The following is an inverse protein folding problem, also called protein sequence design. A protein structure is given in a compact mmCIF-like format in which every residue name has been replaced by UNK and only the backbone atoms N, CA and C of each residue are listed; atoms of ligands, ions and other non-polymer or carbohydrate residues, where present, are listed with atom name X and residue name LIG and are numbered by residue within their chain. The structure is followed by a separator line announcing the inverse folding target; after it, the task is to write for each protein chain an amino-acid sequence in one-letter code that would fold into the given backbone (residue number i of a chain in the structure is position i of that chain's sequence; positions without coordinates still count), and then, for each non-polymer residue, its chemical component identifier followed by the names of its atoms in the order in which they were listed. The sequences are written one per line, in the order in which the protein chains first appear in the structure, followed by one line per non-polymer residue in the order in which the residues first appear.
data_IF_655498704361
#
_entry.id   IF_655498704361
#
_cell.length_a   1.000
_cell.length_b   1.000
_cell.length_c   1.000
_cell.angle_alpha   90.00
_cell.angle_beta   90.00
_cell.angle_gamma   90.00
#
_symmetry.space_group_name_H-M   'P 1'
#
loop_
_entity.id
_entity.type
_entity.pdbx_description
1 polymer ?
#
# COMPACT_ATOMS: atom_id res chain seq x y z
N UNK A 1 -8.49 -16.06 15.13
CA UNK A 1 -7.33 -16.49 14.61
C UNK A 1 -6.37 -16.75 15.64
N UNK A 2 -5.75 -17.98 15.13
CA UNK A 2 -4.62 -18.92 16.00
C UNK A 2 -3.41 -17.95 15.65
N UNK A 3 -2.56 -18.95 16.39
CA UNK A 3 -1.25 -17.61 16.47
C UNK A 3 -0.35 -18.58 15.33
N UNK A 4 -0.81 -19.43 14.73
CA UNK A 4 -0.21 -19.54 13.38
C UNK A 4 -0.55 -18.93 12.55
N UNK A 5 -1.98 -18.80 12.41
CA UNK A 5 -2.49 -17.94 11.28
C UNK A 5 -2.02 -16.24 11.23
N UNK A 6 -1.90 -15.87 12.45
CA UNK A 6 -1.38 -14.47 12.78
C UNK A 6 0.43 -14.63 12.51
N UNK A 7 0.78 -15.87 12.58
CA UNK A 7 2.07 -15.96 11.98
C UNK A 7 2.74 -15.55 10.37
N UNK A 8 1.56 -16.47 9.97
CA UNK A 8 1.17 -16.87 8.46
C UNK A 8 1.42 -15.25 7.88
N UNK A 9 0.21 -14.49 8.75
CA UNK A 9 -0.43 -13.38 8.07
C UNK A 9 0.93 -12.31 7.91
N UNK A 10 1.94 -12.37 9.38
CA UNK A 10 2.90 -11.20 9.39
C UNK A 10 4.20 -12.13 8.96
N UNK A 11 4.17 -13.05 8.42
CA UNK A 11 5.86 -13.68 8.16
C UNK A 11 5.70 -13.71 6.59
N UNK A 12 4.39 -14.62 5.98
CA UNK A 12 4.08 -14.89 4.98
C UNK A 12 3.41 -14.34 3.67
N UNK A 13 2.46 -13.38 4.37
CA UNK A 13 2.02 -12.01 3.83
C UNK A 13 2.27 -10.94 3.37
N UNK A 14 2.52 -9.72 4.80
CA UNK A 14 2.84 -8.70 5.02
C UNK A 14 4.26 -8.12 4.76
N UNK A 15 5.02 -9.57 5.52
CA UNK A 15 6.27 -8.52 5.45
C UNK A 15 7.37 -9.27 4.82
N UNK A 16 6.41 -10.37 4.01
CA UNK A 16 7.23 -10.62 2.58
C UNK A 16 9.05 -9.94 1.73
N UNK A 17 7.87 -9.21 1.40
CA UNK A 17 8.78 -8.43 0.89
C UNK A 17 8.64 -6.22 1.17
N UNK A 18 9.14 -6.07 2.38
CA UNK A 18 9.01 -4.88 2.51
C UNK A 18 9.40 -4.03 1.65
N UNK A 19 8.06 -2.99 1.48
CA UNK A 19 8.15 -2.18 0.15
C UNK A 19 7.56 -2.33 -1.06
N UNK A 20 7.21 -3.65 -1.43
CA UNK A 20 6.88 -3.78 -2.32
C UNK A 20 5.40 -4.71 -1.96
N UNK A 21 4.78 -5.19 -1.22
CA UNK A 21 3.77 -6.01 -0.49
C UNK A 21 2.86 -4.96 0.03
N UNK A 22 1.86 -5.94 0.91
CA UNK A 22 0.56 -5.43 1.63
C UNK A 22 0.94 -4.77 3.23
N UNK A 23 1.95 -4.69 3.35
CA UNK A 23 2.57 -4.06 4.52
C UNK A 23 2.86 -1.91 4.32
N UNK A 24 2.59 -2.18 2.79
CA UNK A 24 2.96 -0.38 2.78
C UNK A 24 1.23 0.19 2.49
N UNK A 25 0.20 -1.13 2.93
CA UNK A 25 -1.40 -0.69 2.38
C UNK A 25 -1.43 -0.17 4.07
N UNK A 26 -0.59 0.14 5.09
CA UNK A 26 -1.73 0.06 6.12
C UNK A 26 -0.43 1.54 6.43
N UNK A 27 -0.36 2.41 5.81
CA UNK A 27 0.07 3.88 6.27
C UNK A 27 -1.20 4.55 6.16
N UNK A 28 -2.34 4.45 5.80
CA UNK A 28 -3.17 5.45 5.75
C UNK A 28 -4.65 4.61 6.37
N UNK A 29 -5.76 5.51 7.12
CA UNK A 29 -6.78 5.02 7.21
C UNK A 29 -7.69 5.09 5.65
N UNK A 30 -8.46 3.95 5.48
CA UNK A 30 -9.24 4.04 4.27
C UNK A 30 -10.69 3.37 4.75
N UNK A 31 -11.61 3.18 4.58
CA UNK A 31 -13.11 2.29 4.71
C UNK A 31 -13.12 1.50 3.51
N UNK A 32 -12.74 2.03 2.25
CA UNK A 32 -12.81 1.37 0.99
C UNK A 32 -11.32 1.41 0.15
N UNK A 33 -10.75 0.41 -0.24
CA UNK A 33 -9.22 0.44 -0.98
C UNK A 33 -9.60 1.65 -1.96
N UNK A 34 -10.43 1.68 -2.60
CA UNK A 34 -10.37 2.72 -3.79
C UNK A 34 -10.08 4.48 -3.20
N UNK A 35 -10.18 4.82 -2.29
CA UNK A 35 -10.57 5.99 -1.75
C UNK A 35 -9.25 6.27 -0.48
N UNK A 36 -7.88 5.12 -0.54
CA UNK A 36 -6.78 5.27 -0.27
C UNK A 36 -5.78 6.26 -0.60
N UNK A 37 -5.21 7.29 0.05
CA UNK A 37 -4.33 8.27 -0.74
C UNK A 37 -3.00 7.27 -0.82
N UNK A 38 -3.09 7.50 -2.32
CA UNK A 38 -1.60 6.92 -2.75
C UNK A 38 -0.48 7.14 -2.44
N UNK A 39 -0.47 8.41 -1.91
CA UNK A 39 1.03 9.00 -1.42
C UNK A 39 1.37 8.55 -0.27
N UNK A 40 0.69 7.94 0.74
CA UNK A 40 1.48 6.65 1.59
C UNK A 40 1.62 5.74 1.44
N UNK A 41 2.03 4.76 0.46
CA UNK A 41 2.40 4.30 0.17
C UNK A 41 3.80 4.39 -0.44
N UNK A 42 4.17 5.30 -1.06
CA UNK A 42 5.25 6.30 -0.94
C UNK A 42 6.04 6.49 0.30
N UNK A 43 5.48 7.21 1.38
CA UNK A 43 5.66 7.35 2.73
C UNK A 43 6.02 6.14 3.35
N UNK A 44 5.35 5.26 3.40
CA UNK A 44 5.59 3.34 3.63
C UNK A 44 6.85 2.92 3.06
N UNK A 45 7.70 3.40 2.03
CA UNK A 45 9.01 2.88 1.49
C UNK A 45 8.35 2.17 0.36
N UNK A 46 7.50 2.59 -0.50
CA UNK A 46 7.53 2.09 -1.99
C UNK A 46 8.32 3.29 -2.63
N UNK A 47 8.28 2.58 -4.22
CA UNK A 47 8.90 3.21 -4.85
C UNK A 47 10.88 3.22 -4.90
N UNK A 48 11.31 3.92 -6.08
CA UNK A 48 12.81 4.04 -6.46
C UNK A 48 13.23 5.76 -5.93
N UNK A 49 14.17 5.50 -4.96
CA UNK A 49 15.05 7.11 -4.57
C UNK A 49 15.68 7.61 -5.71
N UNK A 50 15.95 6.63 -6.49
CA UNK A 50 16.82 6.97 -7.34
C UNK A 50 16.46 7.41 -8.80
N UNK A 51 16.60 9.02 -8.32
CA UNK A 51 15.76 9.87 -9.40
C UNK A 51 16.90 10.52 -10.73
N UNK A 52 16.66 10.53 -12.14
CA UNK A 52 17.65 11.27 -12.84
C UNK A 52 17.57 12.93 -12.63
N UNK A 53 18.80 13.01 -13.08
CA UNK A 53 18.68 15.00 -12.84
C UNK A 53 17.42 14.87 -14.07
N UNK A 54 16.88 14.94 -14.80
CA UNK A 54 15.58 15.39 -15.40
C UNK A 54 14.49 15.18 -14.78
N UNK A 55 14.38 14.06 -13.60
CA UNK A 55 12.89 13.79 -12.94
C UNK A 55 13.34 15.24 -12.25
N UNK A 56 14.34 14.78 -11.32
CA UNK A 56 14.61 16.45 -10.07
C UNK A 56 13.94 17.69 -11.00
N UNK A 57 14.83 17.73 -12.07
CA UNK A 57 14.90 19.28 -12.61
C UNK A 57 13.01 19.89 -13.16
N UNK A 58 12.29 18.41 -13.10
CA UNK A 58 11.07 18.24 -13.59
C UNK A 58 10.19 18.73 -12.42
N UNK A 59 10.59 17.78 -10.88
CA UNK A 59 9.81 17.72 -10.16
C UNK A 59 9.89 19.67 -9.25
N UNK A 60 11.34 19.70 -9.35
CA UNK A 60 11.89 21.01 -8.87
C UNK A 60 12.03 21.05 -7.09
N UNK A 61 11.95 19.29 -6.68
CA UNK A 61 13.02 19.48 -5.19
C UNK A 61 13.27 17.86 -5.24
N UNK A 62 13.75 17.17 -4.40
CA UNK A 62 14.30 16.15 -3.60
C UNK A 62 13.52 15.59 -3.04
N UNK A 63 13.77 14.24 -2.36
CA UNK A 63 13.44 13.67 -1.06
C UNK A 63 12.03 12.94 -1.75
N UNK A 64 11.73 12.64 -2.71
CA UNK A 64 10.61 12.32 -3.37
C UNK A 64 10.97 10.56 -3.99
N UNK A 65 10.51 9.83 -4.50
CA UNK A 65 10.42 8.61 -5.09
C UNK A 65 9.19 8.28 -5.91
N UNK A 66 9.83 7.30 -6.90
CA UNK A 66 9.55 7.25 -8.23
C UNK A 66 8.72 5.91 -8.06
N UNK A 67 7.26 5.58 -8.64
CA UNK A 67 6.58 4.30 -8.93
C UNK A 67 6.21 4.88 -10.41
N UNK A 68 6.41 3.95 -12.01
CA UNK A 68 6.11 3.96 -12.74
C UNK A 68 4.44 3.87 -12.75
N UNK A 69 3.60 4.25 -13.75
CA UNK A 69 2.08 4.23 -13.88
C UNK A 69 1.80 2.32 -14.10
N UNK A 70 2.63 1.91 -14.64
CA UNK A 70 2.89 0.29 -14.49
C UNK A 70 3.12 -0.57 -12.97
N UNK A 71 4.00 0.54 -12.48
CA UNK A 71 4.17 -0.20 -11.25
C UNK A 71 3.32 0.24 -10.45
N UNK A 72 2.67 0.87 -10.20
CA UNK A 72 1.73 1.44 -9.40
C UNK A 72 0.16 0.74 -9.88
N UNK A 73 0.27 0.12 -11.10
CA UNK A 73 -1.02 -0.27 -11.27
C UNK A 73 -0.60 -1.96 -10.60
N UNK A 74 0.19 -2.62 -10.95
CA UNK A 74 0.63 -4.00 -10.70
C UNK A 74 0.37 -3.85 -8.90
N UNK A 75 1.10 -3.31 -8.31
CA UNK A 75 1.08 -3.16 -6.93
C UNK A 75 -0.36 -3.13 -6.13
N UNK A 76 -1.15 -1.90 -6.72
CA UNK A 76 -2.55 -2.22 -6.61
C UNK A 76 -3.30 -3.52 -7.13
N UNK A 77 -3.61 -3.78 -8.21
CA UNK A 77 -3.79 -5.46 -8.63
C UNK A 77 -3.27 -6.19 -7.94
N UNK A 78 -2.25 -6.28 -7.38
CA UNK A 78 -1.38 -7.94 -5.99
C UNK A 78 -2.19 -7.52 -4.70
N UNK A 79 -2.47 -6.33 -4.45
CA UNK A 79 -2.60 -6.16 -2.96
C UNK A 79 -4.34 -5.69 -2.60
N UNK A 80 -4.66 -4.64 -3.61
CA UNK A 80 -6.28 -4.77 -3.45
C UNK A 80 -6.86 -4.96 -4.46
N UNK A 81 -6.69 -5.27 -5.41
CA UNK A 81 -7.33 -6.20 -6.69
C UNK A 81 -8.22 -4.68 -7.64
N UNK A 82 -7.55 -3.84 -7.39
CA UNK A 82 -8.12 -2.26 -7.85
C UNK A 82 -7.09 -2.34 -8.95
N UNK A 83 -7.44 -1.62 -9.85
CA UNK A 83 -6.49 -0.28 -11.22
C UNK A 83 -6.35 0.60 -10.78
N UNK A 84 -5.42 1.35 -11.16
CA UNK A 84 -5.65 3.02 -11.18
C UNK A 84 -7.27 3.49 -11.30
N UNK A 85 -7.67 2.60 -12.59
CA UNK A 85 -9.01 3.85 -12.98
C UNK A 85 -10.02 3.00 -11.91
N UNK A 86 -9.91 2.24 -11.45
CA UNK A 86 -11.09 2.49 -9.91
C UNK A 86 -10.91 3.28 -8.87
N UNK A 87 -9.66 3.92 -8.82
CA UNK A 87 -9.31 4.69 -7.23
C UNK A 87 -9.80 6.09 -7.98
N UNK A 88 -10.54 6.24 -6.64
CA UNK A 88 -11.29 7.74 -6.41
C UNK A 88 -10.33 8.58 -6.59
N UNK A 89 -10.62 10.32 -7.35
CA UNK A 89 -10.05 11.14 -7.89
C UNK A 89 -9.10 11.60 -6.06
N UNK A 90 -9.87 12.08 -5.38
CA UNK A 90 -9.09 11.59 -3.50
C UNK A 90 -8.07 11.15 -3.77
N UNK A 91 -7.78 9.76 -4.32
CA UNK A 91 -6.69 9.12 -3.59
C UNK A 91 -5.12 9.33 -4.56
N UNK A 92 -5.65 10.34 -5.56
CA UNK A 92 -4.27 11.19 -6.24
C UNK A 92 -3.64 12.10 -5.57
N UNK A 93 -4.61 12.55 -4.64
CA UNK A 93 -4.02 14.01 -3.88
C UNK A 93 -2.53 13.15 -3.51
N UNK A 94 -1.84 14.76 -3.52
CA UNK A 94 -0.55 14.81 -3.09
C UNK A 94 0.61 13.82 -4.29
N UNK A 95 0.03 13.43 -5.54
CA UNK A 95 0.77 12.78 -6.29
C UNK A 95 1.44 13.68 -6.92
N UNK A 96 2.58 13.41 -7.81
CA UNK A 96 3.01 14.61 -8.83
C UNK A 96 3.09 13.54 -9.98
N UNK A 97 2.45 13.39 -11.38
CA UNK A 97 2.62 12.60 -12.30
C UNK A 97 3.41 13.91 -13.06
N UNK A 98 4.42 12.92 -13.58
CA UNK A 98 4.95 13.52 -14.80
C UNK A 98 5.13 12.18 -16.44
N UNK A 99 4.19 13.16 -16.94
CA UNK A 99 4.27 12.65 -18.28
C UNK A 99 5.31 11.95 -19.29
N UNK A 100 6.34 12.30 -18.95
CA UNK A 100 7.51 11.91 -20.08
C UNK A 100 8.01 10.91 -19.08
N UNK A 101 7.55 10.50 -18.19
CA UNK A 101 8.01 9.06 -17.57
C UNK A 101 7.09 8.00 -17.69
N UNK A 102 5.84 8.17 -17.89
CA UNK A 102 4.80 7.90 -17.21
C UNK A 102 4.89 7.24 -16.02
N UNK A 103 5.06 8.41 -14.96
CA UNK A 103 5.35 8.01 -13.28
C UNK A 103 4.78 9.10 -12.80
N UNK A 104 4.67 8.27 -11.45
CA UNK A 104 4.00 9.11 -10.02
C UNK A 104 5.16 9.48 -9.24
N UNK A 105 5.21 10.44 -8.36
CA UNK A 105 6.13 10.53 -7.35
C UNK A 105 5.33 11.44 -6.04
N UNK A 106 5.97 11.01 -5.23
CA UNK A 106 5.62 11.73 -3.80
C UNK A 106 6.81 11.41 -3.23
N UNK A 107 6.69 11.90 -1.93
CA UNK A 107 8.29 12.24 -0.59
C UNK A 107 8.20 10.72 -0.15
N UNK A 108 9.25 10.36 -0.27
CA UNK A 108 9.98 8.93 0.31
C UNK A 108 9.85 8.93 1.55
N UNK A 109 9.70 7.45 1.78
CA UNK A 109 9.67 7.05 3.26
C UNK A 109 10.24 6.12 3.75
N UNK A 110 10.36 5.16 4.62
CA UNK A 110 10.99 4.02 5.12
C UNK A 110 10.05 2.42 4.89
N UNK A 111 10.28 1.80 4.60
CA UNK A 111 9.69 0.39 4.44
C UNK A 111 9.89 -0.10 6.29
N UNK A 112 8.97 -0.82 6.41
CA UNK A 112 8.94 -1.51 7.85
C UNK A 112 8.30 -3.08 8.08
N UNK A 113 8.08 -3.57 9.04
CA UNK A 113 7.67 -4.93 9.60
C UNK A 113 6.32 -4.21 10.08
N UNK A 114 5.38 -5.34 10.03
CA UNK A 114 4.12 -5.61 10.90
C UNK A 114 4.32 -6.14 11.13
N UNK A 115 3.97 -6.44 12.99
CA UNK A 115 3.36 -7.56 13.70
C UNK A 115 2.15 -7.40 14.56
N UNK A 116 0.97 -8.18 14.44
CA UNK A 116 -0.18 -8.52 14.45
C UNK A 116 0.05 -9.10 16.32
N UNK A 117 -0.84 -8.71 16.79
CA UNK A 117 -1.11 -9.30 18.01
C UNK A 117 -2.63 -10.05 17.97
N UNK A 118 -3.37 -9.59 17.34
CA UNK A 118 -4.64 -10.44 17.16
C UNK A 118 -5.52 -10.41 16.19
N UNK A 119 -6.85 -11.57 15.73
CA UNK A 119 -7.37 -10.83 14.39
C UNK A 119 -7.98 -11.93 14.87
N UNK A 120 -9.86 -12.10 13.68
CA UNK A 120 -10.43 -12.74 13.63
C UNK A 120 -11.20 -13.35 12.07
N UNK A 121 -11.42 -13.75 12.34
CA UNK A 121 -12.37 -14.43 11.37
C UNK A 121 -14.00 -13.82 11.28
N UNK A 122 -14.51 -13.15 10.44
CA UNK A 122 -15.52 -12.31 10.32
C UNK A 122 -16.53 -13.02 9.49
N UNK A 123 -18.09 -12.90 9.78
CA UNK A 123 -19.05 -13.87 9.61
C UNK A 123 -19.29 -13.80 7.88
N UNK A 124 -18.81 -12.29 7.36
CA UNK A 124 -18.75 -12.34 6.15
C UNK A 124 -17.48 -13.17 4.86
N UNK A 125 -17.00 -13.66 5.88
CA UNK A 125 -15.46 -14.46 5.20
C UNK A 125 -14.49 -13.46 5.14
N UNK A 126 -14.29 -12.17 5.38
CA UNK A 126 -12.88 -11.54 5.78
C UNK A 126 -12.46 -11.69 6.95
N UNK A 127 -11.28 -11.26 7.07
CA UNK A 127 -10.22 -11.35 7.92
C UNK A 127 -10.21 -9.95 8.79
N UNK A 128 -9.85 -9.93 9.77
CA UNK A 128 -9.44 -8.75 10.63
C UNK A 128 -8.24 -8.95 11.17
N UNK A 129 -7.63 -8.45 11.16
CA UNK A 129 -6.10 -7.97 11.66
C UNK A 129 -5.59 -7.04 12.46
N UNK A 130 -5.17 -7.03 14.03
CA UNK A 130 -4.62 -6.12 14.80
C UNK A 130 -3.23 -5.79 14.86
N UNK A 131 -2.82 -4.59 14.64
CA UNK A 131 -1.46 -4.51 14.78
C UNK A 131 -1.48 -3.05 15.61
N UNK A 132 -0.19 -2.67 16.12
CA UNK A 132 0.24 -1.55 17.04
C UNK A 132 -0.08 -0.70 15.86
N UNK A 133 -1.04 0.32 16.53
CA UNK A 133 -1.39 1.70 15.91
C UNK A 133 -2.76 1.21 14.62
N UNK A 134 -2.81 0.46 14.85
CA UNK A 134 -4.25 0.01 13.90
C UNK A 134 -4.62 -1.12 13.55
N UNK A 135 -5.62 -1.19 12.87
CA UNK A 135 -6.23 -2.80 11.90
C UNK A 135 -6.53 -2.70 10.64
N UNK A 136 -6.05 -3.85 10.20
CA UNK A 136 -6.55 -3.87 8.51
C UNK A 136 -7.39 -5.00 8.12
N UNK A 137 -8.70 -4.81 7.33
CA UNK A 137 -9.71 -6.12 6.94
C UNK A 137 -8.91 -6.47 5.58
N UNK A 138 -9.04 -7.95 5.43
CA UNK A 138 -9.00 -8.50 4.29
C UNK A 138 -10.31 -9.40 3.53
N UNK A 139 -9.66 -9.30 2.42
CA UNK A 139 -11.16 -9.90 1.72
C UNK A 139 -10.63 -10.96 0.77
N UNK A 140 -10.91 -12.19 0.57
CA UNK A 140 -10.35 -13.12 -0.59
C UNK A 140 -11.35 -13.37 -1.91
N UNK A 141 -10.37 -13.24 -2.48
CA UNK A 141 -11.29 -13.08 -3.88
C UNK A 141 -10.24 -14.38 -4.72
N UNK A 142 -10.69 -15.43 -5.21
CA UNK A 142 -10.15 -16.38 -5.99
C UNK A 142 -9.26 -17.18 -5.56
N UNK A 143 -8.57 -16.92 -4.07
CA UNK A 143 -8.12 -17.65 -3.19
C UNK A 143 -6.98 -16.91 -2.77
N UNK A 144 -7.12 -15.06 -3.50
CA UNK A 144 -5.94 -14.23 -2.85
C UNK A 144 -6.59 -13.62 -1.68
N UNK A 145 -5.60 -13.10 -0.63
CA UNK A 145 -6.21 -11.82 0.20
C UNK A 145 -6.06 -10.77 -0.69
N UNK A 146 -6.88 -9.96 -0.50
CA UNK A 146 -6.51 -9.05 -0.72
C UNK A 146 -6.69 -7.62 0.34
N UNK A 147 -6.09 -6.57 0.55
CA UNK A 147 -6.66 -5.27 1.81
C UNK A 147 -8.02 -4.55 0.99
N UNK A 148 -8.81 -4.61 1.69
CA UNK A 148 -9.92 -4.42 1.97
C UNK A 148 -10.06 -2.78 2.67
N UNK A 149 -9.71 -2.22 3.62
CA UNK A 149 -9.48 -1.29 4.24
C UNK A 149 -8.81 -1.39 5.31
N UNK A 150 -8.33 -0.33 6.07
CA UNK A 150 -7.39 -0.45 7.33
C UNK A 150 -7.82 1.03 7.87
N UNK A 151 -7.68 1.04 9.45
CA UNK A 151 -8.05 2.15 10.44
C UNK A 151 -6.90 2.01 11.20
N UNK A 152 -6.43 3.44 11.05
CA UNK A 152 -5.62 3.95 12.44
C UNK A 152 -5.84 4.55 13.89
N UNK A 153 -5.50 4.36 14.67
CA UNK A 153 -5.89 4.86 16.14
C UNK A 153 -5.69 6.16 15.82
#
# INVERSE_FOLDING_TARGET
LTEQELRWFGGSFFNVLPGQGPNLFLAASYDRAADMNLASLFAAGAGSRELSDRELRQLGMDGYARLTAAELEDLLLRCTGLSLADMSDSAFHGLVYLADFDAYYAPAGDAGYVRFQYGCHNPDGTVTLRYPGGSVTLRQDAGRWLTASNTLD
#
